data_IF_390853135311
#
_entry.id   IF_390853135311
#
_cell.length_a   1.000
_cell.length_b   1.000
_cell.length_c   1.000
_cell.angle_alpha   90.00
_cell.angle_beta   90.00
_cell.angle_gamma   90.00
#
_symmetry.space_group_name_H-M   'P 1'
#
loop_
_entity.id
_entity.type
_entity.pdbx_description
1 polymer ?
#
# COMPACT_ATOMS: atom_id res chain seq x y z
N UNK A 1 -29.79 14.85 8.33
CA UNK A 1 -29.37 13.78 9.11
C UNK A 1 -29.18 13.86 10.65
N UNK A 2 -29.50 13.32 11.50
CA UNK A 2 -29.48 13.92 12.65
C UNK A 2 -28.89 12.05 13.56
N UNK A 3 -27.39 12.18 12.81
CA UNK A 3 -26.24 10.72 12.55
C UNK A 3 -25.45 11.26 13.90
N UNK A 4 -25.45 10.04 15.13
CA UNK A 4 -24.77 10.27 16.40
C UNK A 4 -23.29 10.25 16.18
N UNK A 5 -22.91 9.50 15.35
CA UNK A 5 -21.69 9.31 14.75
C UNK A 5 -20.43 10.01 13.91
N UNK A 6 -22.07 10.98 12.84
CA UNK A 6 -20.81 11.91 12.11
C UNK A 6 -20.90 13.60 13.20
N UNK A 7 -21.77 13.21 14.17
CA UNK A 7 -21.54 14.31 15.07
C UNK A 7 -20.41 14.18 15.89
N UNK A 8 -20.31 12.92 16.63
CA UNK A 8 -18.87 12.22 17.35
C UNK A 8 -17.59 12.61 16.51
N UNK A 9 -17.80 12.78 14.94
CA UNK A 9 -16.39 12.80 13.73
C UNK A 9 -16.30 14.10 13.83
N UNK A 10 -17.30 15.46 13.60
CA UNK A 10 -17.48 16.71 13.63
C UNK A 10 -16.55 17.50 15.06
N UNK A 11 -17.00 16.63 15.78
CA UNK A 11 -16.70 17.35 17.22
C UNK A 11 -15.09 16.95 17.67
N UNK A 12 -14.52 15.75 16.69
CA UNK A 12 -13.19 15.59 17.55
C UNK A 12 -12.24 16.50 16.99
N UNK A 13 -11.51 17.43 17.63
CA UNK A 13 -10.36 17.99 17.87
C UNK A 13 -8.73 17.62 16.99
N UNK A 14 -8.92 16.48 17.34
CA UNK A 14 -7.68 15.87 16.61
C UNK A 14 -7.78 15.54 15.14
N UNK A 15 -9.08 15.77 14.50
CA UNK A 15 -9.45 15.30 13.19
C UNK A 15 -9.68 17.14 12.51
N UNK A 16 -10.47 17.75 13.07
CA UNK A 16 -10.10 19.30 12.85
C UNK A 16 -8.70 20.15 12.42
N UNK A 17 -8.14 20.10 14.02
CA UNK A 17 -6.90 20.51 13.79
C UNK A 17 -5.78 19.89 12.87
N UNK A 18 -5.77 18.67 12.58
CA UNK A 18 -5.18 18.05 11.74
C UNK A 18 -5.47 18.78 9.77
N UNK A 19 -6.76 18.47 9.48
CA UNK A 19 -7.15 19.24 8.65
C UNK A 19 -7.34 20.83 7.94
N UNK A 20 -7.40 21.12 9.19
CA UNK A 20 -6.84 22.96 9.59
C UNK A 20 -5.32 23.31 9.14
N UNK A 21 -4.85 22.47 10.18
CA UNK A 21 -3.05 22.63 9.88
C UNK A 21 -2.52 22.17 8.30
N UNK A 22 -3.36 21.58 7.97
CA UNK A 22 -2.78 21.40 6.02
C UNK A 22 -4.43 21.57 5.09
N UNK A 23 -4.80 22.42 5.57
CA UNK A 23 -5.78 23.27 4.83
C UNK A 23 -6.39 22.51 4.00
N UNK A 24 -6.99 20.68 4.29
CA UNK A 24 -7.69 19.66 3.69
C UNK A 24 -9.21 20.42 3.95
N UNK A 25 -9.65 20.19 2.71
CA UNK A 25 -11.16 20.43 2.56
C UNK A 25 -11.69 19.90 0.99
N UNK A 26 -12.41 19.42 0.62
CA UNK A 26 -13.17 18.74 -0.61
C UNK A 26 -13.95 19.98 -1.20
N UNK A 27 -13.97 21.61 -1.07
CA UNK A 27 -14.18 22.38 -2.20
C UNK A 27 -14.02 22.27 -2.89
N UNK A 28 -12.64 22.29 -3.43
CA UNK A 28 -12.43 21.94 -4.72
C UNK A 28 -12.94 20.82 -6.00
N UNK A 29 -13.25 19.96 -5.02
CA UNK A 29 -14.06 18.54 -5.64
C UNK A 29 -15.53 18.62 -5.53
N UNK A 30 -16.61 19.52 -6.30
CA UNK A 30 -18.04 20.03 -6.06
C UNK A 30 -18.27 18.64 -6.56
N UNK A 31 -18.00 18.41 -7.67
CA UNK A 31 -18.25 17.40 -8.59
C UNK A 31 -18.59 15.80 -7.99
N UNK A 32 -17.27 15.16 -7.58
CA UNK A 32 -16.79 14.49 -6.37
C UNK A 32 -18.17 14.38 -5.38
N UNK A 33 -17.88 15.12 -4.68
CA UNK A 33 -19.00 15.47 -3.46
C UNK A 33 -20.92 15.08 -3.77
N UNK A 34 -20.85 15.73 -5.04
CA UNK A 34 -22.56 15.84 -5.32
C UNK A 34 -22.54 14.44 -6.05
N UNK A 35 -21.69 13.86 -6.56
CA UNK A 35 -21.46 12.42 -6.96
C UNK A 35 -21.79 11.16 -6.06
N UNK A 36 -20.94 11.56 -4.77
CA UNK A 36 -20.55 10.76 -3.76
C UNK A 36 -22.46 11.08 -2.88
N UNK A 37 -22.84 12.08 -2.90
CA UNK A 37 -24.32 12.41 -2.38
C UNK A 37 -25.14 11.29 -3.10
N UNK A 38 -25.26 11.69 -4.60
CA UNK A 38 -26.33 10.89 -5.21
C UNK A 38 -26.48 9.28 -4.94
N UNK A 39 -25.06 8.84 -5.46
CA UNK A 39 -24.93 7.60 -4.77
C UNK A 39 -25.30 7.17 -3.48
N UNK A 40 -24.77 8.06 -2.37
CA UNK A 40 -25.20 7.69 -1.25
C UNK A 40 -26.94 7.65 -1.06
N UNK A 41 -27.58 8.80 -1.80
CA UNK A 41 -29.17 8.88 -1.03
C UNK A 41 -29.92 7.62 -1.83
N UNK A 42 -29.71 7.62 -3.22
CA UNK A 42 -30.30 6.65 -3.73
C UNK A 42 -29.96 4.90 -3.99
N UNK A 43 -28.96 4.85 -2.53
CA UNK A 43 -28.91 3.13 -1.83
C UNK A 43 -29.53 2.89 -1.42
N UNK A 44 -29.93 1.75 -0.92
CA UNK A 44 -31.15 0.74 -0.37
C UNK A 44 -30.85 1.06 0.95
N UNK A 45 -29.50 1.00 1.38
CA UNK A 45 -29.13 1.08 2.84
C UNK A 45 -29.20 2.60 3.23
N UNK A 46 -28.99 3.89 2.84
CA UNK A 46 -29.41 5.20 2.99
C UNK A 46 -31.07 5.29 3.53
N UNK A 47 -31.97 4.40 2.05
CA UNK A 47 -33.39 4.75 2.05
C UNK A 47 -34.08 3.58 2.97
N UNK A 48 -33.33 2.59 3.22
CA UNK A 48 -34.12 2.01 4.76
C UNK A 48 -33.65 2.65 5.40
N UNK A 49 -32.64 3.08 6.57
CA UNK A 49 -31.99 4.23 7.23
C UNK A 49 -32.66 5.25 7.58
N UNK A 50 -33.33 5.86 6.37
CA UNK A 50 -34.23 6.86 6.30
C UNK A 50 -36.01 6.65 7.16
N UNK A 51 -36.23 5.76 6.36
CA UNK A 51 -37.44 5.33 6.06
C UNK A 51 -37.68 4.26 7.89
N UNK A 52 -36.63 4.51 8.76
CA UNK A 52 -36.69 3.94 10.11
C UNK A 52 -37.14 5.70 11.38
N UNK A 53 -38.78 5.37 11.86
CA UNK A 53 -38.75 6.20 12.80
C UNK A 53 -37.63 6.52 14.18
N UNK A 54 -37.64 5.56 14.23
CA UNK A 54 -36.48 5.98 15.32
C UNK A 54 -34.98 5.46 15.00
N UNK A 55 -33.89 5.71 15.55
CA UNK A 55 -32.29 5.36 14.73
C UNK A 55 -31.67 5.28 15.96
N UNK A 56 -31.80 4.38 16.13
CA UNK A 56 -29.82 3.77 17.72
C UNK A 56 -28.84 4.36 16.81
N UNK A 57 -27.92 4.37 17.96
CA UNK A 57 -26.66 4.49 17.68
C UNK A 57 -26.04 3.69 16.84
N UNK A 58 -26.35 2.28 17.17
CA UNK A 58 -26.08 0.78 16.25
C UNK A 58 -26.22 1.21 14.70
N UNK A 59 -27.65 1.55 14.30
CA UNK A 59 -28.10 2.19 12.89
C UNK A 59 -27.38 3.14 12.39
N UNK A 60 -26.95 4.17 12.77
CA UNK A 60 -25.92 5.70 12.59
C UNK A 60 -24.76 5.07 12.48
N UNK A 61 -24.06 3.61 13.19
CA UNK A 61 -22.70 3.51 12.61
C UNK A 61 -23.25 2.50 11.53
N UNK A 62 -24.26 1.62 11.53
CA UNK A 62 -24.24 1.26 10.23
C UNK A 62 -24.21 1.85 9.12
N UNK A 63 -25.26 2.86 8.71
CA UNK A 63 -25.09 3.55 7.54
C UNK A 63 -23.45 3.83 7.38
N UNK A 64 -22.55 4.74 8.32
CA UNK A 64 -21.15 4.89 7.92
C UNK A 64 -20.59 3.75 7.41
N UNK A 65 -20.28 2.68 8.05
CA UNK A 65 -19.78 1.59 7.86
C UNK A 65 -20.66 0.74 6.16
N UNK A 66 -21.89 0.59 5.75
CA UNK A 66 -22.02 0.77 4.49
C UNK A 66 -21.52 1.50 3.25
N UNK A 67 -21.89 2.95 3.65
CA UNK A 67 -21.55 3.82 3.07
C UNK A 67 -19.36 4.16 2.40
N UNK A 68 -19.07 3.42 3.61
CA UNK A 68 -17.27 3.62 3.76
C UNK A 68 -16.79 1.90 2.73
N UNK A 69 -17.32 0.84 3.03
CA UNK A 69 -17.22 -0.12 2.54
C UNK A 69 -17.60 -0.16 0.68
N UNK A 70 -18.70 1.23 0.17
CA UNK A 70 -18.64 1.13 -0.87
C UNK A 70 -17.63 2.12 -1.55
N UNK A 71 -17.33 2.80 -0.81
CA UNK A 71 -15.93 4.21 -1.48
C UNK A 71 -14.81 3.22 -1.29
N UNK A 72 -14.96 1.68 -1.23
CA UNK A 72 -13.27 0.87 -1.67
C UNK A 72 -13.45 0.76 -3.11
N UNK A 73 -14.70 0.85 -3.66
CA UNK A 73 -15.07 0.29 -5.39
C UNK A 73 -15.66 1.64 -5.89
N UNK A 74 -15.31 3.05 -6.08
CA UNK A 74 -15.75 4.00 -6.03
C UNK A 74 -14.76 4.43 -7.28
N UNK A 75 -14.85 4.22 -8.44
CA UNK A 75 -13.77 4.77 -9.32
C UNK A 75 -13.91 6.44 -9.70
N UNK A 76 -15.05 7.31 -9.28
CA UNK A 76 -15.02 8.77 -8.70
C UNK A 76 -13.86 9.53 -7.78
N UNK A 77 -14.05 8.43 -6.63
CA UNK A 77 -13.04 8.90 -5.76
C UNK A 77 -11.56 8.33 -5.79
N UNK A 78 -11.60 7.23 -6.66
CA UNK A 78 -10.14 6.81 -6.85
C UNK A 78 -9.29 7.45 -7.48
N UNK A 79 -10.02 7.97 -9.01
CA UNK A 79 -9.55 9.23 -9.82
C UNK A 79 -8.75 10.51 -9.18
N UNK A 80 -10.05 10.71 -8.04
CA UNK A 80 -9.33 12.51 -8.07
C UNK A 80 -8.19 12.42 -6.69
N UNK A 81 -8.47 10.78 -5.96
CA UNK A 81 -7.06 11.00 -5.06
C UNK A 81 -6.16 10.16 -5.61
N UNK A 82 -6.04 9.34 -7.16
CA UNK A 82 -4.89 9.28 -7.61
C UNK A 82 -4.20 10.56 -8.33
N UNK A 83 -5.43 11.87 -8.49
CA UNK A 83 -4.39 12.94 -8.98
C UNK A 83 -3.82 14.41 -8.22
N UNK A 84 -4.71 13.83 -6.52
CA UNK A 84 -4.20 14.27 -5.74
C UNK A 84 -2.53 14.07 -5.24
N UNK A 85 -2.13 12.39 -5.09
CA UNK A 85 -1.08 11.90 -5.45
C UNK A 85 -1.10 10.39 -5.20
N UNK A 86 0.35 9.79 -5.84
CA UNK A 86 0.11 8.91 -6.24
C UNK A 86 0.24 7.57 -4.92
N UNK A 87 0.51 8.26 -3.61
CA UNK A 87 0.25 7.36 -2.10
C UNK A 87 -1.25 7.04 -2.29
N UNK A 88 -1.75 7.26 -3.20
CA UNK A 88 -3.69 6.36 -3.03
C UNK A 88 -4.04 5.65 -3.92
N UNK A 89 -2.87 5.27 -4.77
CA UNK A 89 -2.75 4.30 -5.22
C UNK A 89 -3.21 2.51 -4.89
N UNK A 90 -2.61 2.34 -3.92
CA UNK A 90 -2.98 1.26 -3.04
C UNK A 90 -3.60 1.73 -1.63
N UNK A 91 -3.34 2.59 -1.56
CA UNK A 91 -3.93 3.25 0.01
C UNK A 91 -4.95 3.36 0.62
N UNK A 92 -6.01 3.43 -0.30
CA UNK A 92 -7.35 3.54 -0.28
C UNK A 92 -8.21 2.46 0.69
N UNK A 93 -8.38 1.20 -0.21
CA UNK A 93 -8.40 -0.12 1.04
C UNK A 93 -8.19 -0.08 2.10
N UNK A 94 -6.88 -0.03 2.48
CA UNK A 94 -6.49 0.17 3.68
C UNK A 94 -6.86 1.45 4.53
N UNK A 95 -6.73 2.13 3.88
CA UNK A 95 -7.61 3.78 4.91
C UNK A 95 -9.06 3.33 5.30
N UNK A 96 -9.57 2.72 4.30
CA UNK A 96 -11.79 1.97 4.73
C UNK A 96 -11.31 1.62 6.04
N UNK A 97 -10.59 0.30 5.56
CA UNK A 97 -10.48 -1.07 6.51
C UNK A 97 -9.86 -0.34 8.06
N UNK A 98 -9.00 0.68 8.27
CA UNK A 98 -8.98 1.79 9.60
C UNK A 98 -9.74 2.60 9.94
N UNK A 99 -10.65 3.18 9.23
CA UNK A 99 -11.93 4.01 9.20
C UNK A 99 -12.80 3.07 10.04
N UNK A 100 -13.06 1.69 9.11
CA UNK A 100 -14.29 0.85 10.03
C UNK A 100 -14.01 -0.16 10.96
N UNK A 101 -12.99 0.09 10.80
CA UNK A 101 -12.32 -0.57 12.67
C UNK A 101 -12.54 0.91 13.80
N UNK A 102 -12.22 1.83 12.93
CA UNK A 102 -12.31 2.61 14.36
C UNK A 102 -14.20 3.45 14.87
N UNK A 103 -14.62 2.90 13.67
CA UNK A 103 -16.57 3.43 13.99
C UNK A 103 -16.67 1.91 14.42
N UNK A 104 -16.29 1.32 13.75
CA UNK A 104 -16.62 -0.13 15.23
C UNK A 104 -16.43 -0.03 16.75
N UNK A 105 -15.13 0.36 16.98
CA UNK A 105 -14.73 0.79 18.36
C UNK A 105 -15.51 1.70 18.86
N UNK A 106 -16.12 2.52 18.12
CA UNK A 106 -17.21 3.97 18.92
C UNK A 106 -18.42 3.00 19.69
N UNK A 107 -18.67 3.82 21.00
CA UNK A 107 -19.58 3.57 21.71
C UNK A 107 -20.32 4.50 22.20
N UNK A 108 -21.56 4.93 22.49
CA UNK A 108 -22.59 6.25 22.42
C UNK A 108 -21.52 6.91 23.69
N UNK A 109 -21.00 6.34 24.44
CA UNK A 109 -20.50 7.64 25.54
C UNK A 109 -19.05 8.41 24.81
N UNK A 110 -18.66 8.15 23.40
CA UNK A 110 -17.53 8.56 23.31
C UNK A 110 -18.31 10.02 22.86
N UNK A 111 -17.67 10.58 23.25
CA UNK A 111 -17.69 11.87 22.21
C UNK A 111 -16.69 12.86 21.24
N UNK A 112 -15.52 12.04 20.91
CA UNK A 112 -14.71 12.22 20.43
C UNK A 112 -14.31 11.14 19.46
N UNK A 113 -13.74 11.04 18.12
CA UNK A 113 -12.69 10.17 17.64
C UNK A 113 -11.59 9.56 17.95
N UNK A 114 -11.44 8.62 18.39
CA UNK A 114 -9.55 8.11 18.68
C UNK A 114 -9.31 7.83 17.31
N UNK A 115 -8.24 8.89 16.85
CA UNK A 115 -7.37 8.52 15.38
C UNK A 115 -6.80 7.45 15.49
N UNK A 116 -6.35 6.30 14.99
CA UNK A 116 -5.10 5.66 14.94
C UNK A 116 -3.84 5.94 15.17
N UNK A 117 -2.81 5.83 15.59
CA UNK A 117 -1.86 5.91 15.47
C UNK A 117 -0.73 5.65 14.25
N UNK A 118 -0.37 6.70 13.99
CA UNK A 118 0.09 6.51 12.43
C UNK A 118 1.12 5.33 12.47
N UNK A 119 2.02 4.96 12.85
CA UNK A 119 2.81 3.60 13.01
C UNK A 119 2.44 2.80 14.31
N UNK A 120 2.10 1.91 13.85
CA UNK A 120 2.01 0.56 14.72
C UNK A 120 3.70 0.52 16.10
N UNK A 121 4.26 1.11 16.10
CA UNK A 121 5.27 0.66 16.50
C UNK A 121 6.44 2.11 16.48
N UNK A 122 7.49 2.02 17.82
CA UNK A 122 8.81 2.93 17.18
C UNK A 122 9.49 2.41 16.49
N UNK A 123 9.88 1.21 16.12
CA UNK A 123 10.55 0.60 15.04
C UNK A 123 9.82 0.70 13.70
N UNK A 124 9.26 1.41 13.18
CA UNK A 124 8.05 1.54 11.99
C UNK A 124 8.84 2.60 11.48
N UNK A 125 9.22 3.98 12.11
CA UNK A 125 9.61 5.07 11.20
C UNK A 125 11.24 5.00 11.10
N UNK A 126 11.96 3.99 11.97
CA UNK A 126 13.17 3.85 12.09
C UNK A 126 13.60 2.58 10.64
N UNK A 127 12.42 1.91 10.37
CA UNK A 127 12.37 1.09 9.11
C UNK A 127 12.27 1.59 7.91
N UNK A 128 11.37 2.56 8.09
CA UNK A 128 11.07 3.64 6.80
C UNK A 128 12.53 4.54 6.42
N UNK A 129 13.08 5.16 7.55
CA UNK A 129 14.52 5.43 7.37
C UNK A 129 15.12 4.87 7.08
N UNK A 130 15.91 3.42 7.33
CA UNK A 130 17.06 2.49 7.04
C UNK A 130 16.40 2.12 6.01
N UNK A 131 15.40 1.81 5.28
CA UNK A 131 14.97 1.34 4.04
C UNK A 131 15.44 2.29 2.65
N UNK A 132 14.87 3.72 2.88
CA UNK A 132 15.32 4.91 1.98
C UNK A 132 16.86 5.14 2.09
N UNK A 133 17.54 5.41 3.55
CA UNK A 133 18.90 5.17 3.17
C UNK A 133 19.64 4.55 2.54
N UNK A 134 19.19 3.16 2.92
CA UNK A 134 19.79 1.93 2.35
C UNK A 134 19.51 1.81 0.51
N UNK A 135 18.37 2.00 0.30
CA UNK A 135 17.78 2.34 -0.94
C UNK A 135 18.60 3.09 -1.32
N UNK A 136 19.00 4.52 -1.35
CA UNK A 136 19.66 5.47 -1.88
C UNK A 136 21.49 5.54 -2.05
N UNK A 137 22.13 5.17 -0.80
CA UNK A 137 23.55 5.01 -0.63
C UNK A 137 23.92 3.47 -1.76
N UNK A 138 22.84 2.52 -1.67
CA UNK A 138 23.70 2.15 -2.81
C UNK A 138 22.86 1.24 -4.01
N UNK A 139 22.13 2.30 -4.87
CA UNK A 139 22.13 2.68 -5.76
C UNK A 139 22.26 2.46 -6.87
N UNK A 140 23.62 2.73 -7.50
CA UNK A 140 24.49 2.41 -8.20
C UNK A 140 24.89 0.84 -8.04
N UNK A 141 25.35 0.42 -7.04
CA UNK A 141 25.36 -0.83 -7.07
C UNK A 141 24.35 -2.01 -7.27
N UNK A 142 23.27 -1.42 -6.98
CA UNK A 142 21.88 -2.04 -7.37
C UNK A 142 21.72 -2.63 -9.02
N UNK A 143 21.90 -0.93 -9.21
CA UNK A 143 21.56 -0.86 -11.12
C UNK A 143 22.54 -1.50 -11.77
N UNK A 144 23.57 -1.69 -11.33
CA UNK A 144 24.71 -2.83 -11.87
C UNK A 144 24.49 -4.09 -11.66
N UNK A 145 23.95 -4.51 -9.90
CA UNK A 145 23.59 -6.02 -10.49
C UNK A 145 22.31 -6.33 -10.91
N UNK A 146 21.37 -5.50 -11.01
CA UNK A 146 19.81 -5.59 -12.10
C UNK A 146 20.27 -5.45 -14.00
N UNK A 147 21.29 -5.34 -14.02
CA UNK A 147 21.95 -5.34 -15.18
C UNK A 147 21.97 -6.62 -15.89
N UNK A 148 23.10 -7.17 -14.62
CA UNK A 148 23.57 -8.14 -15.05
C UNK A 148 22.50 -9.66 -15.01
N UNK A 149 21.47 -9.47 -14.39
CA UNK A 149 20.52 -10.32 -14.68
C UNK A 149 19.33 -9.98 -15.44
N UNK A 150 18.99 -8.55 -16.37
CA UNK A 150 17.98 -8.22 -17.44
C UNK A 150 19.15 -8.53 -18.53
N UNK A 151 20.52 -8.15 -18.86
CA UNK A 151 21.36 -8.40 -20.07
C UNK A 151 20.63 -9.00 -21.24
N UNK A 152 19.76 -9.72 -21.15
CA UNK A 152 18.81 -11.19 -21.93
C UNK A 152 17.49 -10.48 -22.28
N UNK A 153 17.10 -8.66 -21.81
CA UNK A 153 16.08 -8.54 -21.79
C UNK A 153 16.48 -7.68 -22.56
N UNK A 154 15.46 -6.70 -23.57
CA UNK A 154 15.36 -5.69 -23.93
C UNK A 154 15.01 -4.63 -22.87
N UNK A 155 16.62 -3.86 -23.21
CA UNK A 155 17.06 -3.19 -22.33
C UNK A 155 16.06 -1.61 -21.84
N UNK A 156 15.78 -1.30 -23.47
CA UNK A 156 14.92 -0.23 -23.69
C UNK A 156 13.39 -0.38 -22.61
N UNK A 157 13.37 -1.88 -22.28
CA UNK A 157 11.31 -2.14 -21.51
C UNK A 157 11.83 -1.93 -20.57
N UNK A 158 13.03 -1.92 -19.45
CA UNK A 158 13.18 -1.90 -18.17
C UNK A 158 12.36 -0.82 -18.03
N UNK A 159 11.23 -0.38 -17.05
CA UNK A 159 10.62 0.59 -16.43
C UNK A 159 11.38 1.74 -15.21
N UNK A 160 11.58 2.73 -15.37
CA UNK A 160 12.29 3.28 -14.50
C UNK A 160 12.02 3.10 -12.97
N UNK A 161 10.36 2.62 -12.71
CA UNK A 161 9.81 1.88 -11.87
C UNK A 161 10.07 0.54 -11.01
N UNK A 162 9.95 -0.05 -12.29
CA UNK A 162 10.87 -1.54 -11.59
C UNK A 162 12.28 -1.67 -11.50
N UNK A 163 13.27 -0.83 -11.86
CA UNK A 163 13.95 -0.37 -11.37
C UNK A 163 14.39 -0.41 -10.07
N UNK A 164 13.20 0.80 -9.67
CA UNK A 164 13.42 1.16 -8.34
C UNK A 164 12.69 0.37 -7.11
N UNK A 165 11.75 -0.33 -7.38
CA UNK A 165 11.25 -1.47 -6.92
C UNK A 165 11.96 -2.59 -6.36
N UNK A 166 12.88 -3.66 -7.39
CA UNK A 166 14.28 -4.10 -7.55
C UNK A 166 14.74 -3.37 -6.30
N UNK A 167 15.41 -2.57 -6.63
CA UNK A 167 16.71 -2.07 -5.94
C UNK A 167 16.15 -1.87 -4.31
N UNK A 168 15.15 -1.34 -3.98
CA UNK A 168 14.10 -1.19 -2.75
C UNK A 168 14.53 -2.62 -2.41
N UNK A 169 13.86 -3.59 -3.18
CA UNK A 169 13.70 -5.23 -2.58
C UNK A 169 15.65 -5.90 -2.21
N UNK A 170 16.02 -5.23 -2.84
CA UNK A 170 17.74 -5.61 -2.71
C UNK A 170 17.97 -4.59 -1.67
N UNK A 171 17.70 -3.35 -1.05
CA UNK A 171 18.03 -2.75 0.58
C UNK A 171 17.25 -3.41 1.60
N UNK A 172 15.89 -4.10 1.34
CA UNK A 172 15.43 -4.86 2.41
C UNK A 172 15.78 -5.96 2.64
N UNK A 173 16.14 -7.17 1.35
CA UNK A 173 16.95 -7.95 1.32
C UNK A 173 18.48 -8.28 2.05
N UNK A 174 18.99 -7.66 2.01
CA UNK A 174 20.43 -7.39 2.31
C UNK A 174 20.49 -6.60 3.46
N UNK A 175 19.40 -5.28 3.86
CA UNK A 175 19.95 -4.87 5.43
C UNK A 175 18.80 -5.38 6.85
N UNK A 176 17.63 -5.94 6.19
CA UNK A 176 16.92 -6.03 6.99
C UNK A 176 16.79 -7.80 7.93
N UNK A 177 17.76 -8.62 8.82
CA UNK A 177 17.86 -10.00 8.88
C UNK A 177 16.86 -10.54 9.54
N UNK A 178 15.32 -9.60 9.80
CA UNK A 178 14.55 -10.28 10.95
C UNK A 178 13.29 -10.71 9.71
N UNK A 179 13.42 -9.87 8.61
CA UNK A 179 12.11 -10.02 7.58
C UNK A 179 12.80 -11.61 6.29
N UNK A 180 11.51 -11.90 6.48
CA UNK A 180 12.17 -13.35 5.41
C UNK A 180 11.73 -13.33 4.03
N UNK A 181 12.75 -13.69 3.02
CA UNK A 181 13.09 -13.56 1.99
C UNK A 181 11.18 -13.55 1.57
N UNK A 182 10.72 -14.49 1.62
CA UNK A 182 9.66 -14.54 0.95
C UNK A 182 8.57 -13.64 1.19
N UNK A 183 8.48 -13.18 2.30
CA UNK A 183 7.80 -11.93 2.66
C UNK A 183 8.02 -10.55 1.93
N UNK A 184 9.64 -10.22 2.04
CA UNK A 184 10.10 -8.97 0.82
C UNK A 184 9.67 -9.60 -0.33
N UNK A 185 9.96 -10.16 -1.44
CA UNK A 185 9.47 -10.73 -2.67
C UNK A 185 8.05 -10.65 -2.55
N UNK A 186 6.89 -11.22 -2.15
CA UNK A 186 5.49 -11.12 -1.85
C UNK A 186 5.36 -9.18 -1.93
N UNK A 187 5.75 -8.59 -0.92
CA UNK A 187 5.41 -7.26 -0.86
C UNK A 187 5.27 -6.40 -1.64
N UNK A 188 6.89 -6.89 -2.59
CA UNK A 188 7.50 -6.20 -3.98
C UNK A 188 6.82 -6.02 -5.05
N UNK A 189 6.24 -7.66 -5.37
CA UNK A 189 5.46 -8.04 -6.47
C UNK A 189 3.95 -7.23 -6.15
N UNK A 190 3.55 -7.20 -5.44
CA UNK A 190 2.50 -6.51 -4.68
C UNK A 190 2.50 -4.82 -5.48
N UNK A 191 3.64 -4.09 -4.84
CA UNK A 191 3.76 -3.02 -5.11
C UNK A 191 3.94 -2.41 -6.52
N UNK A 192 4.60 -3.61 -7.51
CA UNK A 192 4.22 -3.32 -8.88
C UNK A 192 3.07 -3.54 -9.28
N UNK A 193 2.35 -3.99 -8.76
CA UNK A 193 0.96 -4.14 -9.45
C UNK A 193 0.61 -2.79 -9.18
N UNK A 194 0.57 -1.64 -8.76
CA UNK A 194 0.39 -0.25 -8.68
C UNK A 194 0.87 0.74 -9.05
N UNK A 195 2.37 0.49 -9.22
CA UNK A 195 3.31 1.43 -9.10
C UNK A 195 4.05 1.40 -11.12
N UNK A 196 3.41 0.35 -11.28
CA UNK A 196 4.25 0.03 -12.63
C UNK A 196 3.12 -0.47 -13.45
N UNK A 197 3.99 -0.81 -14.53
CA UNK A 197 2.96 -1.15 -15.68
C UNK A 197 2.51 -2.29 -16.05
N UNK A 198 1.43 -2.70 -16.82
CA UNK A 198 0.67 -4.45 -16.58
C UNK A 198 1.95 -4.85 -17.53
N UNK A 199 2.42 -6.10 -16.41
CA UNK A 199 3.16 -7.33 -16.67
C UNK A 199 4.46 -6.68 -15.87
N UNK A 200 4.74 -5.63 -14.89
CA UNK A 200 6.38 -5.59 -14.07
C UNK A 200 6.29 -6.70 -13.04
N UNK A 201 5.15 -6.94 -12.60
CA UNK A 201 5.08 -8.12 -11.63
C UNK A 201 5.59 -9.53 -11.63
N UNK A 202 5.54 -9.72 -12.91
CA UNK A 202 5.97 -10.86 -13.71
C UNK A 202 7.36 -11.10 -13.82
N UNK A 203 8.13 -9.73 -14.34
CA UNK A 203 8.98 -9.49 -14.97
C UNK A 203 9.85 -9.55 -13.41
N UNK A 204 9.68 -8.38 -12.38
CA UNK A 204 10.12 -7.81 -10.69
C UNK A 204 10.19 -9.49 -10.16
N UNK A 205 9.31 -10.79 -10.48
CA UNK A 205 9.60 -11.61 -9.50
C UNK A 205 10.39 -12.76 -10.58
N UNK A 206 10.70 -12.79 -11.44
CA UNK A 206 11.83 -13.66 -12.14
C UNK A 206 12.85 -12.54 -12.17
N UNK A 207 13.45 -11.34 -12.04
CA UNK A 207 14.47 -11.09 -11.65
C UNK A 207 15.03 -11.28 -9.81
N UNK A 208 14.10 -11.03 -9.46
CA UNK A 208 14.21 -10.82 -7.61
C UNK A 208 14.74 -12.44 -7.22
N UNK A 209 13.75 -13.22 -8.21
CA UNK A 209 14.40 -14.90 -7.87
C UNK A 209 16.07 -15.17 -8.16
N UNK A 210 16.50 -14.69 -9.33
CA UNK A 210 17.70 -14.85 -9.37
C UNK A 210 18.96 -13.95 -8.82
N UNK A 211 18.31 -12.76 -8.27
CA UNK A 211 18.87 -12.30 -7.26
C UNK A 211 19.08 -12.42 -6.18
N UNK A 212 18.50 -13.18 -5.66
CA UNK A 212 18.23 -13.89 -3.91
C UNK A 212 19.09 -15.08 -4.43
N UNK A 213 19.02 -16.00 -5.47
CA UNK A 213 20.01 -17.17 -5.75
C UNK A 213 21.27 -16.52 -5.60
N UNK A 214 21.43 -15.25 -5.83
CA UNK A 214 23.22 -14.85 -6.40
C UNK A 214 23.05 -14.06 -5.11
N UNK A 215 22.51 -13.45 -4.57
CA UNK A 215 22.92 -12.71 -3.46
C UNK A 215 23.28 -13.91 -2.30
N UNK A 216 22.40 -15.15 -2.03
CA UNK A 216 22.57 -15.83 -0.76
C UNK A 216 23.34 -16.86 -0.92
N UNK A 217 23.87 -17.16 -2.41
CA UNK A 217 25.15 -17.53 -2.75
C UNK A 217 26.58 -16.89 -2.47
N UNK A 218 26.43 -15.73 -2.49
CA UNK A 218 27.64 -14.58 -1.81
C UNK A 218 27.28 -14.70 -0.64
N UNK A 219 26.20 -15.23 0.13
CA UNK A 219 26.53 -14.88 1.42
C UNK A 219 26.38 -13.24 2.01
N UNK A 220 25.49 -11.98 1.30
CA UNK A 220 24.77 -11.40 1.25
C UNK A 220 23.71 -11.19 1.99
N UNK A 221 22.32 -12.09 1.61
CA UNK A 221 21.57 -12.14 2.51
C UNK A 221 21.79 -13.09 3.90
N UNK A 222 22.01 -12.15 4.94
CA UNK A 222 21.67 -13.01 5.97
C UNK A 222 20.86 -12.55 7.37
N UNK A 223 19.89 -13.90 7.08
CA UNK A 223 18.60 -13.92 7.66
C UNK A 223 18.75 -14.52 9.05
N UNK A 224 18.25 -13.83 10.02
CA UNK A 224 18.37 -14.58 11.26
C UNK A 224 16.78 -14.24 12.13
N UNK A 225 16.11 -14.86 12.96
CA UNK A 225 15.57 -15.68 14.03
C UNK A 225 14.47 -15.62 13.01
N UNK A 226 13.09 -15.04 12.85
CA UNK A 226 11.76 -15.15 11.33
C UNK A 226 12.66 -14.77 10.63
N UNK A 227 13.06 -14.43 10.32
CA UNK A 227 14.11 -14.13 8.68
C UNK A 227 14.44 -14.98 8.28
N UNK A 228 15.15 -16.32 9.08
CA UNK A 228 15.90 -17.57 8.60
C UNK A 228 14.56 -18.62 8.16
N UNK A 229 13.77 -18.35 8.12
CA UNK A 229 12.49 -19.13 7.86
C UNK A 229 12.03 -19.70 6.71
N UNK A 230 12.40 -20.21 5.74
CA UNK A 230 12.71 -20.07 4.00
C UNK A 230 13.48 -19.99 3.17
N UNK A 231 15.10 -19.61 4.20
CA UNK A 231 16.11 -19.81 3.18
C UNK A 231 16.52 -21.19 3.10
N UNK A 232 16.58 -21.18 1.54
CA UNK A 232 17.33 -22.76 0.76
C UNK A 232 18.47 -22.53 1.25
N UNK A 233 19.05 -23.32 2.05
CA UNK A 233 20.21 -24.14 2.06
C UNK A 233 20.82 -24.44 1.11
N UNK A 234 22.10 -23.88 0.33
CA UNK A 234 22.70 -24.40 -0.85
C UNK A 234 23.17 -26.03 -0.55
N UNK A 235 22.66 -26.50 -1.36
CA UNK A 235 22.72 -28.03 -1.36
C UNK A 235 24.36 -28.71 -1.14
N UNK A 236 24.96 -28.77 -0.44
CA UNK A 236 26.30 -28.93 0.60
C UNK A 236 26.83 -29.14 1.55
N UNK A 237 25.59 -28.87 2.40
CA UNK A 237 25.95 -28.80 3.90
C UNK A 237 25.56 -30.06 4.47
N UNK A 238 26.75 -31.12 4.77
CA UNK A 238 25.99 -32.97 5.59
C UNK A 238 25.36 -32.79 7.00
N UNK A 239 24.24 -33.65 6.88
CA UNK A 239 23.18 -34.01 7.88
C UNK A 239 23.59 -34.30 9.56
N UNK A 240 24.52 -34.73 9.54
CA UNK A 240 25.35 -35.06 10.26
C UNK A 240 25.72 -34.48 12.15
N UNK A 241 25.83 -33.55 12.44
CA UNK A 241 24.71 -32.71 13.48
C UNK A 241 23.30 -32.03 13.93
N UNK A 242 23.09 -32.94 14.42
CA UNK A 242 22.21 -32.21 15.38
C UNK A 242 22.29 -32.52 16.57
N UNK A 243 22.34 -31.95 17.35
CA UNK A 243 21.95 -31.71 19.15
C UNK A 243 20.46 -32.93 19.40
N UNK A 244 20.74 -33.54 20.40
CA UNK A 244 19.26 -34.05 20.37
C UNK A 244 19.22 -33.24 21.58
N UNK A 245 17.56 -32.53 21.14
CA UNK A 245 16.64 -31.88 22.00
C UNK A 245 15.60 -33.04 22.34
N UNK A 246 15.70 -33.25 23.50
CA UNK A 246 14.64 -33.52 24.59
C UNK A 246 13.63 -33.04 24.49
N UNK A 247 12.43 -33.64 24.79
CA UNK A 247 11.30 -32.56 25.26
C UNK A 247 10.87 -32.94 26.44
N UNK A 248 11.03 -31.67 27.67
CA UNK A 248 10.30 -32.33 28.77
C UNK A 248 9.35 -30.89 28.57
N UNK A 249 8.08 -31.18 29.02
CA UNK A 249 7.01 -30.71 29.87
C UNK A 249 6.80 -29.41 29.85
N UNK A 250 5.39 -29.34 30.03
CA UNK A 250 4.22 -28.62 30.51
C UNK A 250 4.44 -27.04 30.95
N UNK A 251 3.68 -26.55 30.00
CA UNK A 251 2.52 -25.92 30.44
C UNK A 251 1.69 -24.59 29.92
N UNK A 252 0.35 -25.04 29.34
CA UNK A 252 -0.70 -24.27 28.70
C UNK A 252 -0.63 -22.76 29.53
N UNK A 253 -1.00 -22.10 28.81
CA UNK A 253 -1.86 -20.76 28.81
C UNK A 253 -1.37 -19.66 27.99
N UNK A 254 -2.23 -18.66 26.87
CA UNK A 254 -1.87 -17.78 26.47
C UNK A 254 -1.46 -17.49 25.41
N UNK A 255 -2.44 -17.06 24.28
CA UNK A 255 -1.85 -16.41 23.56
C UNK A 255 -2.00 -16.28 22.00
N UNK A 256 -3.06 -17.12 21.34
CA UNK A 256 -3.18 -16.89 20.02
C UNK A 256 -2.88 -15.51 19.49
N UNK A 257 -1.83 -15.32 18.63
CA UNK A 257 -1.97 -13.97 18.03
C UNK A 257 -1.83 -14.80 16.24
N UNK A 258 -2.59 -15.58 15.69
CA UNK A 258 -1.92 -16.04 14.50
C UNK A 258 -2.02 -14.62 13.62
N UNK A 259 -0.77 -14.29 12.65
CA UNK A 259 -0.57 -13.53 11.81
C UNK A 259 -1.51 -14.22 10.65
N UNK A 260 -2.87 -13.75 10.43
CA UNK A 260 -3.22 -13.87 9.36
C UNK A 260 -3.04 -12.95 8.42
N UNK A 261 -1.96 -13.95 7.26
CA UNK A 261 -1.69 -13.17 5.65
C UNK A 261 -2.81 -12.24 5.63
N UNK A 262 -3.07 -10.99 5.33
CA UNK A 262 -4.38 -10.60 4.82
C UNK A 262 -4.53 -10.71 3.53
N UNK A 263 -4.79 -12.12 3.23
CA UNK A 263 -5.31 -12.26 1.57
C UNK A 263 -6.75 -11.42 0.93
N UNK A 264 -6.21 -10.20 0.22
CA UNK A 264 -7.10 -9.43 0.21
C UNK A 264 -7.86 -10.05 -1.28
N UNK A 265 -8.73 -10.32 -1.53
CA UNK A 265 -9.58 -10.92 -2.17
C UNK A 265 -9.38 -10.54 -3.86
N UNK A 266 -8.56 -10.98 -4.29
CA UNK A 266 -8.37 -11.10 -5.75
C UNK A 266 -10.05 -10.83 -6.68
N UNK A 267 -10.25 -9.44 -6.88
CA UNK A 267 -11.34 -9.06 -7.38
C UNK A 267 -10.68 -8.45 -8.87
N UNK A 268 -10.70 -9.32 -9.69
CA UNK A 268 -10.93 -9.02 -10.93
C UNK A 268 -11.12 -8.05 -11.40
N UNK A 269 -10.39 -6.92 -11.68
CA UNK A 269 -10.51 -5.92 -12.37
C UNK A 269 -10.89 -6.40 -13.94
N UNK A 270 -11.85 -5.94 -14.33
CA UNK A 270 -12.00 -6.25 -15.72
C UNK A 270 -11.71 -5.05 -16.65
N UNK A 271 -10.89 -4.73 -16.98
CA UNK A 271 -10.85 -3.09 -17.82
C UNK A 271 -11.51 -3.35 -18.91
N UNK A 272 -12.37 -2.89 -19.72
CA UNK A 272 -12.82 -2.81 -20.89
C UNK A 272 -11.43 -2.14 -21.56
N UNK A 273 -10.77 -2.46 -22.81
CA UNK A 273 -9.83 -1.93 -23.66
C UNK A 273 -10.78 -0.91 -23.97
N UNK A 274 -10.72 0.47 -24.11
CA UNK A 274 -11.51 1.40 -24.98
C UNK A 274 -10.55 1.52 -26.33
N UNK A 275 -11.23 1.22 -27.54
CA UNK A 275 -10.66 0.80 -28.28
C UNK A 275 -10.59 2.80 -28.92
N UNK A 276 -9.51 3.12 -28.99
CA UNK A 276 -9.03 5.20 -29.49
C UNK A 276 -8.97 4.57 -31.19
N UNK A 277 -9.92 4.49 -32.10
CA UNK A 277 -10.43 4.88 -33.21
C UNK A 277 -9.38 6.20 -33.55
N UNK A 278 -8.42 5.87 -34.62
CA UNK A 278 -7.95 7.18 -34.87
C UNK A 278 -9.08 8.00 -36.13
N UNK A 279 -8.57 9.13 -36.02
CA UNK A 279 -8.57 10.23 -36.95
C UNK A 279 -7.29 11.00 -37.15
N UNK A 280 -6.79 10.24 -38.56
CA UNK A 280 -5.75 11.26 -39.06
C UNK A 280 -6.54 12.69 -39.46
N UNK A 281 -5.49 13.77 -39.06
CA UNK A 281 -5.55 15.05 -39.41
C UNK A 281 -3.71 15.67 -39.54
N UNK A 282 -3.49 15.55 -41.15
CA UNK A 282 -2.42 16.08 -41.71
C UNK A 282 -2.78 17.72 -42.01
N UNK A 283 -1.80 18.31 -41.26
CA UNK A 283 -1.02 19.56 -41.08
C UNK A 283 0.21 20.15 -40.19
N UNK A 284 1.03 20.41 -41.38
CA UNK A 284 1.96 21.51 -41.58
C UNK A 284 2.84 21.38 -40.12
N UNK A 285 4.42 20.75 -40.23
CA UNK A 285 5.48 21.22 -39.06
C UNK A 285 5.39 22.74 -38.89
N UNK A 286 6.07 23.17 -37.76
CA UNK A 286 7.23 23.73 -36.79
C UNK A 286 7.79 23.52 -35.95
N UNK A 287 9.20 23.20 -35.56
CA UNK A 287 10.01 22.49 -34.65
C UNK A 287 10.14 23.55 -33.97
N UNK A 288 9.91 24.22 -32.45
CA UNK A 288 10.47 24.68 -31.43
C UNK A 288 11.05 23.89 -30.59
N UNK A 289 12.01 23.93 -30.04
CA UNK A 289 12.68 23.34 -29.07
C UNK A 289 12.45 24.43 -28.05
N UNK A 290 12.36 23.83 -27.10
CA UNK A 290 11.60 24.38 -25.66
C UNK A 290 12.20 23.68 -24.86
N UNK A 291 13.61 24.34 -23.96
CA UNK A 291 14.24 23.34 -22.91
C UNK A 291 13.86 23.89 -21.49
N UNK A 292 13.27 23.04 -20.91
CA UNK A 292 12.78 23.45 -19.74
C UNK A 292 13.81 23.55 -18.50
N UNK A 293 13.84 25.49 -17.94
CA UNK A 293 14.34 25.32 -16.94
C UNK A 293 13.96 25.16 -15.56
N UNK A 294 14.84 23.95 -15.13
CA UNK A 294 14.13 23.81 -13.51
C UNK A 294 14.55 25.19 -12.84
N UNK A 295 13.39 25.07 -11.98
CA UNK A 295 13.39 26.30 -11.20
C UNK A 295 13.21 25.55 -9.64
N UNK A 296 14.66 24.94 -8.92
CA UNK A 296 14.68 24.81 -8.16
C UNK A 296 13.66 25.85 -6.94
N UNK A 297 12.58 25.36 -6.07
CA UNK A 297 12.04 26.50 -4.68
C UNK A 297 11.84 25.28 -3.78
N UNK A 298 12.88 25.94 -2.93
CA UNK A 298 13.16 25.66 -1.68
C UNK A 298 11.43 24.53 -0.92
N UNK A 299 11.73 23.47 -0.47
CA UNK A 299 10.96 22.64 0.38
C UNK A 299 11.38 22.89 1.81
N UNK A 300 11.46 23.54 2.66
CA UNK A 300 11.52 23.42 4.02
C UNK A 300 10.22 22.69 5.07
N UNK A 301 10.72 21.77 5.10
CA UNK A 301 9.89 20.60 5.97
C UNK A 301 9.28 21.17 7.09
#
# INVERSE_FOLDING_TARGET
>A
VDNQIIRVIANSDAVNDYAAARKLNWTRYPELIRTLYTQLTESDYFKDYMARPERSFADDRKLLEDFFKELQSCEPLDNVLEEMSILWSDDLPYIVMMILRSLSNLRPTHTELKVPAKFKSDEDPQFVRTLFEKSLVNYDSYQDYIEKFTSNWDVERIVFMDNLIIGTAMAELTSFPSIPVKVTLDEYIEISKYYSTPGSSTFINGVLDKIVDSLTAEGRIKKAGRGARGVRRPAGEDRTQRPDYHPHGHDSRHGRYGHRAFRTPAFGRNRPAASVAGQRDERTGRHRQIRPQLRMHDARI
#
